data_IF_141319686654
#
_entry.id   IF_141319686654
#
_cell.length_a   1.000
_cell.length_b   1.000
_cell.length_c   1.000
_cell.angle_alpha   90.00
_cell.angle_beta   90.00
_cell.angle_gamma   90.00
#
_symmetry.space_group_name_H-M   'P 1'
#
loop_
_entity.id
_entity.type
_entity.pdbx_description
1 polymer ?
#
# COMPACT_ATOMS: atom_id res chain seq x y z
N UNK A 1 -20.41 -0.40 -13.99
CA UNK A 1 -19.60 1.51 -13.83
C UNK A 1 -18.47 1.04 -14.01
N UNK A 2 -17.33 1.52 -14.58
CA UNK A 2 -15.66 1.49 -14.19
C UNK A 2 -16.03 2.50 -13.29
N UNK A 3 -15.33 2.24 -11.76
CA UNK A 3 -15.01 3.12 -10.81
C UNK A 3 -13.76 3.23 -11.08
N UNK A 4 -13.14 4.67 -11.06
CA UNK A 4 -11.87 5.02 -11.33
C UNK A 4 -11.32 4.20 -9.89
N UNK A 5 -9.79 4.03 -10.23
CA UNK A 5 -8.73 3.84 -9.16
C UNK A 5 -7.91 4.67 -8.35
N UNK A 6 -8.72 4.97 -7.18
CA UNK A 6 -8.04 5.71 -5.91
C UNK A 6 -6.38 5.74 -6.53
N UNK A 7 -5.91 7.19 -6.74
CA UNK A 7 -4.59 7.40 -6.05
C UNK A 7 -4.21 6.41 -5.35
N UNK A 8 -3.10 5.68 -5.65
CA UNK A 8 -2.33 4.60 -4.66
C UNK A 8 -1.22 4.72 -4.91
N UNK A 9 -0.05 4.03 -3.38
CA UNK A 9 1.05 4.61 -3.33
C UNK A 9 1.19 2.87 -2.77
N UNK A 10 2.02 2.34 -3.60
CA UNK A 10 2.58 0.88 -3.32
C UNK A 10 3.82 0.14 -2.55
N UNK A 11 3.91 0.18 -1.81
CA UNK A 11 5.23 -0.76 -0.99
C UNK A 11 5.82 -1.67 -1.20
N UNK A 12 6.85 -2.18 -1.37
CA UNK A 12 7.09 -3.96 -1.66
C UNK A 12 8.17 -3.80 -0.55
N UNK A 13 7.62 -4.63 0.78
CA UNK A 13 8.52 -5.45 1.81
C UNK A 13 9.08 -6.75 1.37
N UNK A 14 10.75 -6.82 1.47
CA UNK A 14 11.39 -7.97 0.42
C UNK A 14 10.85 -9.10 1.75
N UNK A 15 10.69 -8.82 3.25
CA UNK A 15 10.15 -10.17 3.95
C UNK A 15 9.27 -11.15 3.12
N UNK A 16 9.53 -12.31 2.69
CA UNK A 16 9.10 -13.91 2.05
C UNK A 16 8.78 -13.19 0.47
N UNK A 17 8.88 -12.01 0.32
CA UNK A 17 7.85 -11.47 -0.75
C UNK A 17 8.20 -12.20 -2.30
N UNK A 18 9.66 -12.80 -2.70
CA UNK A 18 10.35 -14.08 -3.33
C UNK A 18 9.70 -14.88 -3.46
N UNK A 19 8.89 -15.84 -2.25
CA UNK A 19 8.62 -17.47 -1.67
C UNK A 19 6.87 -16.75 -1.89
N UNK A 20 6.73 -15.49 -1.98
CA UNK A 20 4.83 -15.53 -2.27
C UNK A 20 4.46 -15.34 -3.57
N UNK A 21 5.97 -14.39 -4.17
CA UNK A 21 5.47 -13.41 -5.74
C UNK A 21 6.84 -14.00 -6.43
N UNK A 22 6.09 -14.47 -7.38
CA UNK A 22 7.29 -14.88 -8.58
C UNK A 22 8.44 -14.11 -9.25
N UNK A 23 9.22 -14.34 -8.57
CA UNK A 23 10.94 -13.46 -8.79
C UNK A 23 11.00 -12.50 -10.04
N UNK A 24 10.07 -12.98 -10.77
CA UNK A 24 10.20 -12.59 -12.03
C UNK A 24 9.57 -10.94 -12.30
N UNK A 25 8.84 -10.91 -11.18
CA UNK A 25 8.42 -9.75 -10.60
C UNK A 25 9.02 -8.36 -10.43
N UNK A 26 9.47 -7.81 -11.35
CA UNK A 26 10.13 -6.43 -11.35
C UNK A 26 8.84 -5.02 -10.89
N UNK A 27 8.63 -5.60 -9.40
CA UNK A 27 7.65 -4.38 -9.12
C UNK A 27 8.62 -2.90 -9.12
N UNK A 28 8.63 -2.05 -10.07
CA UNK A 28 8.90 -0.42 -9.92
C UNK A 28 8.35 -0.34 -8.52
N UNK A 29 8.81 0.63 -7.52
CA UNK A 29 8.80 0.72 -5.92
C UNK A 29 7.58 1.89 -6.32
N UNK A 30 7.25 2.52 -7.42
CA UNK A 30 5.50 3.52 -7.04
C UNK A 30 4.68 3.01 -8.64
N UNK A 31 4.68 2.34 -9.52
CA UNK A 31 4.01 2.18 -10.24
C UNK A 31 3.54 0.77 -10.39
N UNK A 32 1.97 -0.02 -10.41
CA UNK A 32 1.82 -0.96 -10.71
C UNK A 32 0.23 -0.80 -11.75
N UNK A 33 0.86 -1.50 -12.26
CA UNK A 33 0.13 -1.20 -13.62
C UNK A 33 -1.50 -2.37 -13.09
N UNK A 34 -2.48 -1.27 -12.54
CA UNK A 34 -3.73 -1.68 -12.33
C UNK A 34 -4.29 -2.45 -13.74
N UNK A 35 -4.34 -2.52 -14.25
CA UNK A 35 -5.10 -2.84 -15.82
C UNK A 35 -4.26 -4.86 -15.73
N UNK A 36 -3.38 -4.64 -14.80
CA UNK A 36 -2.53 -6.28 -15.19
C UNK A 36 -3.56 -7.42 -14.29
N UNK A 37 -3.89 -8.31 -14.71
CA UNK A 37 -4.64 -9.13 -14.03
C UNK A 37 -3.85 -10.15 -12.38
N UNK A 38 -3.22 -8.96 -11.97
CA UNK A 38 -2.01 -9.12 -11.17
C UNK A 38 -2.85 -9.04 -9.52
N UNK A 39 -1.99 -9.43 -8.47
CA UNK A 39 -2.78 -9.80 -7.01
C UNK A 39 -3.76 -8.37 -6.77
N UNK A 40 -2.87 -7.34 -7.03
CA UNK A 40 -3.32 -5.84 -6.76
C UNK A 40 -4.79 -5.83 -7.90
N UNK A 41 -4.71 -5.93 -8.56
CA UNK A 41 -5.98 -5.71 -9.78
C UNK A 41 -6.79 -6.96 -9.29
N UNK A 42 -6.89 -8.20 -9.13
CA UNK A 42 -7.69 -8.79 -8.49
C UNK A 42 -8.35 -8.02 -6.90
N UNK A 43 -7.68 -7.40 -6.29
CA UNK A 43 -8.22 -6.67 -5.05
C UNK A 43 -8.84 -5.26 -5.67
N UNK A 44 -8.72 -4.42 -6.73
CA UNK A 44 -9.19 -3.15 -6.95
C UNK A 44 -10.74 -3.99 -7.83
N UNK A 45 -10.61 -4.94 -8.13
CA UNK A 45 -11.55 -5.77 -9.29
C UNK A 45 -12.57 -6.07 -8.45
N UNK A 46 -12.60 -6.72 -7.09
CA UNK A 46 -13.09 -7.26 -6.34
C UNK A 46 -13.71 -6.52 -5.32
N UNK A 47 -13.10 -5.88 -4.72
CA UNK A 47 -13.02 -4.87 -3.75
C UNK A 47 -12.87 -3.01 -3.65
N UNK A 48 -12.59 -2.73 -4.84
CA UNK A 48 -13.34 -1.13 -5.55
C UNK A 48 -14.10 -0.48 -4.73
N UNK A 49 -15.44 -0.73 -3.92
CA UNK A 49 -16.30 -0.29 -3.63
C UNK A 49 -16.04 -0.30 -1.92
N UNK A 50 -15.26 -1.04 -1.58
CA UNK A 50 -14.51 -0.86 0.15
C UNK A 50 -13.81 0.95 0.23
N UNK A 51 -13.36 1.35 -1.02
CA UNK A 51 -12.26 2.14 -0.82
C UNK A 51 -12.57 3.14 -1.56
N UNK A 52 -14.01 3.59 -2.18
CA UNK A 52 -14.46 4.47 -2.36
C UNK A 52 -14.73 5.67 -1.52
N UNK A 53 -15.09 5.96 -0.64
CA UNK A 53 -14.82 7.15 0.41
C UNK A 53 -14.01 7.91 1.08
N UNK A 54 -12.49 7.01 0.14
CA UNK A 54 -11.32 7.24 0.63
C UNK A 54 -10.55 8.24 -0.82
N UNK A 55 -9.55 8.95 0.24
CA UNK A 55 -8.87 10.26 -1.19
C UNK A 55 -7.74 9.78 -1.62
N UNK A 56 -7.64 8.55 -1.30
CA UNK A 56 -6.47 8.15 -1.84
C UNK A 56 -5.79 6.93 -0.70
N UNK A 57 -4.95 6.06 -1.21
CA UNK A 57 -4.50 4.77 -0.78
C UNK A 57 -3.01 4.79 -0.52
N UNK A 58 -2.50 4.06 0.54
CA UNK A 58 -1.11 3.19 0.94
C UNK A 58 -1.48 1.90 1.10
N UNK A 59 -0.24 1.36 0.15
CA UNK A 59 -0.76 -0.63 0.48
C UNK A 59 1.01 -0.89 0.38
N UNK A 60 0.90 -1.93 1.80
CA UNK A 60 2.23 -2.73 1.47
C UNK A 60 2.28 -4.09 1.43
N UNK A 61 2.74 -4.40 0.22
CA UNK A 61 3.16 -5.77 -0.21
C UNK A 61 4.03 -6.52 0.67
N UNK A 62 3.65 -7.96 0.90
CA UNK A 62 4.31 -8.95 1.43
C UNK A 62 3.63 -10.37 1.68
N UNK A 63 5.05 -11.29 1.75
CA UNK A 63 4.49 -12.71 1.94
C UNK A 63 4.67 -13.55 3.19
N UNK A 64 3.37 -14.27 3.27
CA UNK A 64 3.62 -14.88 4.55
C UNK A 64 3.07 -16.46 4.38
N UNK A 65 3.86 -17.43 4.71
CA UNK A 65 3.87 -18.77 4.28
C UNK A 65 3.11 -19.42 2.82
N UNK A 66 3.85 -18.41 1.96
CA UNK A 66 3.63 -18.60 0.42
C UNK A 66 2.43 -17.62 -0.01
N UNK A 67 1.96 -17.06 0.84
CA UNK A 67 0.68 -16.33 0.43
C UNK A 67 1.16 -14.94 0.12
N UNK A 68 0.23 -14.23 -0.74
CA UNK A 68 0.47 -13.03 -1.17
C UNK A 68 -0.33 -11.95 0.06
N UNK A 69 0.25 -11.22 0.43
CA UNK A 69 -0.88 -10.14 1.75
C UNK A 69 -0.33 -8.77 0.89
N UNK A 70 -1.64 -8.16 1.04
CA UNK A 70 -1.52 -6.99 0.94
C UNK A 70 -2.06 -6.17 2.47
N UNK A 71 -1.84 -4.97 2.68
CA UNK A 71 -2.04 -4.21 3.94
C UNK A 71 -2.62 -2.85 2.99
N UNK A 72 -3.64 -2.65 3.21
CA UNK A 72 -4.58 -0.89 2.36
C UNK A 72 -4.87 -0.27 3.84
N UNK A 73 -4.25 1.21 3.16
CA UNK A 73 -4.58 1.81 4.71
C UNK A 73 -5.31 3.19 3.64
N UNK A 74 -6.87 3.55 3.71
CA UNK A 74 -7.46 4.42 2.85
C UNK A 74 -7.42 5.84 3.89
N UNK A 75 -6.98 6.54 3.21
CA UNK A 75 -7.42 7.95 3.54
C UNK A 75 -8.42 9.28 3.60
N UNK A 76 -9.33 9.14 4.16
CA UNK A 76 -10.62 10.48 4.13
C UNK A 76 -10.62 11.57 5.14
N UNK A 77 -11.67 12.37 4.19
CA UNK A 77 -11.70 13.66 5.03
C UNK A 77 -10.18 14.47 5.44
N UNK A 78 -9.45 14.49 3.69
CA UNK A 78 -8.27 15.16 3.65
C UNK A 78 -8.54 16.86 3.37
N UNK A 79 -9.47 17.17 3.03
CA UNK A 79 -10.41 18.32 2.81
C UNK A 79 -10.67 19.19 4.54
N UNK A 80 -10.00 20.10 4.49
CA UNK A 80 -8.79 21.14 4.35
C UNK A 80 -7.68 20.75 4.07
N UNK A 81 -6.82 20.68 3.26
CA UNK A 81 -5.71 20.10 2.86
C UNK A 81 -4.76 20.88 3.90
N UNK A 82 -3.43 20.26 4.58
CA UNK A 82 -3.21 19.03 4.78
C UNK A 82 -4.38 18.32 5.76
N UNK A 83 -4.82 19.13 6.74
CA UNK A 83 -5.72 18.59 7.88
C UNK A 83 -5.34 17.45 8.74
N UNK A 84 -6.47 16.40 9.31
CA UNK A 84 -5.83 15.49 9.80
C UNK A 84 -7.29 14.29 9.29
N UNK A 85 -6.42 13.67 8.36
CA UNK A 85 -7.51 12.57 7.92
C UNK A 85 -7.43 11.46 8.77
N UNK A 86 -8.95 10.53 8.11
CA UNK A 86 -9.19 9.54 9.28
C UNK A 86 -8.31 8.49 8.52
N UNK A 87 -8.37 7.51 9.03
CA UNK A 87 -7.48 6.39 8.31
C UNK A 87 -8.84 5.18 8.56
N UNK A 88 -8.99 4.52 7.17
CA UNK A 88 -8.96 2.89 6.96
C UNK A 88 -8.32 1.77 6.99
N UNK A 89 -7.90 0.67 7.66
CA UNK A 89 -7.41 -0.46 7.14
C UNK A 89 -7.87 -1.58 6.71
N UNK A 90 -7.41 -2.66 5.48
CA UNK A 90 -7.79 -3.48 5.09
C UNK A 90 -6.41 -4.22 4.78
N UNK A 91 -6.80 -5.78 5.58
CA UNK A 91 -6.14 -7.06 5.04
C UNK A 91 -6.41 -7.81 3.99
N UNK A 92 -5.59 -8.23 3.05
CA UNK A 92 -6.05 -8.89 1.96
C UNK A 92 -5.28 -10.22 1.78
N UNK A 93 -5.20 -11.48 2.09
CA UNK A 93 -4.52 -12.88 1.81
C UNK A 93 -4.70 -13.26 0.43
N UNK A 94 -3.69 -13.59 -0.69
CA UNK A 94 -3.92 -14.32 -1.29
C UNK A 94 -5.48 -13.62 -2.32
N UNK A 95 -5.58 -11.76 -2.35
CA UNK A 95 -6.61 -11.33 -3.28
C UNK A 95 -7.91 -11.31 -2.14
N UNK A 96 -7.62 -12.02 -1.32
CA UNK A 96 -9.41 -12.12 -0.11
C UNK A 96 -9.57 -11.44 1.24
N UNK A 97 -10.42 -10.57 1.27
CA UNK A 97 -10.32 -10.03 2.16
C UNK A 97 -10.74 -10.30 3.59
N UNK A 98 -9.32 -10.16 4.25
CA UNK A 98 -9.44 -10.98 5.53
C UNK A 98 -10.22 -10.09 7.05
N UNK A 99 -11.33 -9.95 7.21
CA UNK A 99 -11.94 -9.08 7.86
C UNK A 99 -12.35 -9.00 9.47
N UNK A 100 -11.77 -10.28 9.89
CA UNK A 100 -11.36 -10.92 11.07
C UNK A 100 -10.15 -11.19 11.56
N UNK A 101 -9.31 -10.67 11.09
CA UNK A 101 -7.64 -10.19 11.35
C UNK A 101 -7.21 -9.27 12.19
N UNK A 102 -6.60 -9.25 13.20
CA UNK A 102 -6.54 -8.58 14.22
C UNK A 102 -5.02 -8.28 14.44
N UNK A 103 -4.07 -8.78 13.41
CA UNK A 103 -3.00 -7.94 12.72
C UNK A 103 -3.47 -6.73 11.92
N UNK A 104 -3.06 -5.70 12.18
CA UNK A 104 -3.36 -4.66 10.73
C UNK A 104 -2.06 -4.32 10.04
N UNK A 105 -0.95 -4.41 10.44
CA UNK A 105 0.13 -4.32 10.10
C UNK A 105 1.68 -4.88 10.65
N UNK A 106 2.44 -5.05 9.70
CA UNK A 106 4.25 -5.18 10.63
C UNK A 106 4.97 -3.67 10.66
N UNK A 107 5.96 -3.79 12.05
CA UNK A 107 6.31 -2.50 12.30
C UNK A 107 7.14 -1.95 11.41
N UNK A 108 7.41 -2.22 10.32
CA UNK A 108 8.80 -1.45 9.19
C UNK A 108 6.84 -0.64 8.13
N UNK A 109 5.68 -1.18 8.04
CA UNK A 109 4.51 -0.75 7.86
C UNK A 109 4.52 0.37 8.50
N UNK A 110 4.59 0.54 10.00
CA UNK A 110 4.51 1.53 10.27
C UNK A 110 5.26 2.53 10.35
N UNK A 111 6.43 2.46 10.14
CA UNK A 111 7.86 3.31 9.79
C UNK A 111 6.94 3.84 8.42
N UNK A 112 6.55 3.39 7.48
CA UNK A 112 6.71 4.14 6.12
C UNK A 112 5.75 4.79 6.38
N UNK A 113 4.08 4.38 7.04
CA UNK A 113 3.54 5.31 7.25
C UNK A 113 3.79 6.96 7.94
N UNK A 114 4.61 6.15 8.64
CA UNK A 114 4.81 7.70 9.84
C UNK A 114 5.78 8.80 8.90
N UNK A 115 6.44 7.66 7.73
CA UNK A 115 7.31 8.89 6.88
C UNK A 115 6.89 9.60 5.72
N UNK A 116 5.37 8.84 5.43
CA UNK A 116 4.27 9.38 4.94
C UNK A 116 3.49 10.81 4.94
N UNK A 117 2.61 10.20 6.25
CA UNK A 117 2.53 11.34 6.68
C UNK A 117 3.28 12.82 7.23
N UNK A 118 4.31 12.73 7.37
CA UNK A 118 5.28 13.55 7.65
C UNK A 118 5.63 14.43 6.00
N UNK A 119 6.24 13.49 4.51
CA UNK A 119 5.56 14.03 3.84
C UNK A 119 4.48 14.81 3.40
N UNK A 120 3.24 13.99 3.48
CA UNK A 120 2.30 14.41 3.24
C UNK A 120 1.42 16.22 3.52
N UNK A 121 2.06 16.29 5.15
CA UNK A 121 1.78 17.45 5.56
C UNK A 121 2.67 18.54 5.42
N UNK A 122 4.15 18.08 3.87
CA UNK A 122 4.61 19.01 3.76
C UNK A 122 4.58 19.67 2.44
N UNK A 123 3.49 18.73 1.73
CA UNK A 123 2.74 18.81 0.16
C UNK A 123 1.63 19.96 0.65
N UNK A 124 1.98 20.61 -1.00
CA UNK A 124 0.89 21.70 -0.86
C UNK A 124 -0.66 21.02 -1.07
N UNK A 125 -0.77 20.07 -1.72
CA UNK A 125 -1.89 19.18 -2.56
C UNK A 125 -1.50 17.73 -2.11
N UNK A 126 -2.73 17.05 -2.21
CA UNK A 126 -2.86 15.49 -2.35
C UNK A 126 -1.84 15.13 -4.03
N UNK A 127 -1.91 15.66 -5.33
CA UNK A 127 -0.93 15.93 -6.31
C UNK A 127 0.38 15.90 -5.95
N UNK A 128 0.50 16.46 -5.30
CA UNK A 128 1.89 17.24 -5.17
C UNK A 128 2.76 16.16 -4.16
N UNK A 129 1.54 15.80 -3.17
CA UNK A 129 2.04 14.76 -2.44
C UNK A 129 2.28 13.52 -2.92
N UNK A 130 1.69 13.28 -3.97
CA UNK A 130 1.17 11.62 -5.05
C UNK A 130 2.69 11.64 -5.55
N UNK A 131 3.01 12.76 -6.16
CA UNK A 131 4.17 13.13 -7.29
C UNK A 131 5.48 13.10 -6.39
N UNK A 132 5.45 13.04 -5.06
CA UNK A 132 7.31 13.33 -4.52
C UNK A 132 6.89 12.28 -3.27
N UNK A 133 6.86 11.08 -3.21
CA UNK A 133 7.01 10.12 -2.11
C UNK A 133 8.81 10.35 -1.37
N UNK A 134 8.37 9.83 -0.25
CA UNK A 134 8.96 9.95 0.83
C UNK A 134 9.98 8.93 0.82
N UNK A 135 11.74 9.35 0.98
CA UNK A 135 12.49 8.34 0.48
C UNK A 135 12.59 7.23 2.11
N UNK A 136 11.46 6.10 1.39
CA UNK A 136 11.70 4.89 2.19
C UNK A 136 12.91 3.33 2.26
N UNK A 137 14.02 3.71 1.20
CA UNK A 137 14.64 2.98 0.69
C UNK A 137 15.71 1.98 1.64
N UNK A 138 15.91 2.48 2.77
CA UNK A 138 16.18 2.02 3.92
C UNK A 138 15.68 1.30 4.68
N UNK A 139 13.99 1.24 4.58
CA UNK A 139 13.46 0.09 5.32
C UNK A 139 13.25 -1.43 4.50
N UNK A 140 13.28 -1.20 3.34
CA UNK A 140 13.01 -1.50 2.04
C UNK A 140 14.38 -2.34 1.55
N UNK A 141 15.09 -2.29 2.26
CA UNK A 141 16.50 -3.29 2.32
C UNK A 141 15.88 -4.58 2.74
N UNK A 142 16.74 -5.96 2.05
CA UNK A 142 16.99 -7.03 3.06
C UNK A 142 17.85 -7.15 4.25
N UNK A 143 17.19 -7.87 5.24
CA UNK A 143 18.26 -7.70 6.37
C UNK A 143 19.37 -8.63 6.10
N UNK A 144 19.87 -9.38 5.14
CA UNK A 144 20.71 -9.85 4.51
C UNK A 144 22.41 -9.21 4.30
N UNK A 145 22.47 -7.86 4.77
CA UNK A 145 23.57 -7.19 4.77
C UNK A 145 24.12 -7.61 6.25
N UNK A 146 23.67 -7.88 7.15
CA UNK A 146 24.44 -8.46 8.30
C UNK A 146 24.77 -10.06 8.80
N UNK A 147 24.58 -10.77 7.57
CA UNK A 147 25.59 -12.39 7.88
C UNK A 147 26.48 -12.53 7.58
#
# INVERSE_FOLDING_TARGET
>A
MQHAVKPTRVYVHETLFTDAYDSSVNLPQTYIDLNKPDFIGKIFEQYTELFEPDDFLIMALWGNDGKQIAEVFGYFGTNPWPGNPEVNSWVFSDGIYQREQRQICCADTLIVLGREEEARRKAPDLKSYMQNPPDVRDLMKSLDDHR
#
